data_IF_110501311269
#
_entry.id   IF_110501311269
#
_cell.length_a   1.000
_cell.length_b   1.000
_cell.length_c   1.000
_cell.angle_alpha   90.00
_cell.angle_beta   90.00
_cell.angle_gamma   90.00
#
_symmetry.space_group_name_H-M   'P 1'
#
loop_
_entity.id
_entity.type
_entity.pdbx_description
1 polymer ?
#
# COMPACT_ATOMS: atom_id res chain seq x y z
N UNK A 1 -10.64 -27.46 -17.08
CA UNK A 1 -11.22 -27.74 -16.20
C UNK A 1 -12.25 -26.93 -15.75
N UNK A 2 -13.70 -27.32 -15.69
CA UNK A 2 -15.04 -27.01 -15.43
C UNK A 2 -15.02 -26.35 -14.25
N UNK A 3 -15.09 -25.00 -13.41
CA UNK A 3 -15.10 -24.73 -12.04
C UNK A 3 -16.20 -24.78 -12.29
N UNK A 4 -16.53 -24.85 -10.49
CA UNK A 4 -18.45 -24.75 -10.45
C UNK A 4 -18.52 -23.35 -9.73
N UNK A 5 -19.06 -22.71 -10.37
CA UNK A 5 -19.60 -21.58 -9.88
C UNK A 5 -20.81 -21.53 -8.38
N UNK A 6 -20.05 -20.56 -7.97
CA UNK A 6 -21.31 -20.27 -6.23
C UNK A 6 -21.47 -19.29 -6.56
N UNK A 7 -21.38 -18.18 -7.27
CA UNK A 7 -22.02 -16.88 -7.06
C UNK A 7 -23.42 -16.40 -6.51
N UNK A 8 -24.33 -17.70 -6.86
CA UNK A 8 -25.54 -17.50 -6.51
C UNK A 8 -25.75 -18.52 -5.44
N UNK A 9 -25.12 -19.02 -4.90
CA UNK A 9 -25.06 -19.34 -3.67
C UNK A 9 -24.86 -18.99 -2.46
N UNK A 10 -25.10 -19.24 -1.00
CA UNK A 10 -25.05 -19.33 0.32
C UNK A 10 -23.47 -20.11 0.82
N UNK A 11 -23.15 -20.62 -0.24
CA UNK A 11 -22.08 -21.35 0.15
C UNK A 11 -20.46 -20.51 -0.54
N UNK A 12 -20.98 -19.77 -1.06
CA UNK A 12 -19.90 -18.39 -1.54
C UNK A 12 -18.90 -17.81 -0.34
N UNK A 13 -20.12 -17.96 0.64
CA UNK A 13 -19.43 -16.94 2.02
C UNK A 13 -18.65 -17.81 2.75
N UNK A 14 -19.15 -19.34 2.99
CA UNK A 14 -18.33 -19.99 3.96
C UNK A 14 -16.78 -19.85 4.01
N UNK A 15 -16.01 -19.67 2.36
CA UNK A 15 -15.16 -19.31 2.14
C UNK A 15 -14.14 -18.18 3.53
N UNK A 16 -14.81 -17.16 3.12
CA UNK A 16 -14.74 -15.79 3.46
C UNK A 16 -14.66 -15.67 4.94
N UNK A 17 -15.60 -16.83 5.21
CA UNK A 17 -16.60 -16.51 6.86
C UNK A 17 -15.13 -17.68 7.68
N UNK A 18 -14.97 -18.87 6.96
CA UNK A 18 -13.99 -19.48 7.47
C UNK A 18 -12.59 -19.04 8.06
N UNK A 19 -12.03 -17.86 7.22
CA UNK A 19 -10.59 -17.19 6.65
C UNK A 19 -10.58 -15.97 8.29
N UNK A 20 -11.82 -15.64 8.03
CA UNK A 20 -11.88 -14.54 9.18
C UNK A 20 -12.17 -15.30 10.38
N UNK A 21 -12.69 -16.04 10.63
CA UNK A 21 -12.78 -16.74 11.83
C UNK A 21 -11.29 -17.37 12.38
N UNK A 22 -10.50 -17.86 11.49
CA UNK A 22 -9.45 -18.37 11.77
C UNK A 22 -8.45 -17.29 11.94
N UNK A 23 -8.38 -16.03 11.29
CA UNK A 23 -7.68 -15.16 11.72
C UNK A 23 -8.00 -14.15 13.02
N UNK A 24 -9.26 -14.35 13.66
CA UNK A 24 -9.76 -13.80 14.70
C UNK A 24 -8.82 -14.80 15.68
N UNK A 25 -9.01 -15.77 15.88
CA UNK A 25 -8.64 -17.00 16.66
C UNK A 25 -7.50 -17.62 16.62
N UNK A 26 -6.53 -17.63 15.34
CA UNK A 26 -5.34 -17.74 15.26
C UNK A 26 -4.45 -16.91 15.53
N UNK A 27 -4.81 -15.58 15.05
CA UNK A 27 -3.90 -14.25 15.33
C UNK A 27 -2.65 -14.51 13.88
N UNK A 28 -3.17 -15.83 13.25
CA UNK A 28 -2.09 -15.70 11.99
C UNK A 28 -2.91 -15.11 10.77
N UNK A 29 -2.47 -14.40 9.79
CA UNK A 29 -3.37 -14.13 8.54
C UNK A 29 -3.03 -14.48 7.60
N UNK A 30 -1.41 -15.35 7.86
CA UNK A 30 -1.16 -16.03 6.39
C UNK A 30 -1.84 -17.34 6.52
N UNK A 31 -1.84 -18.11 7.65
CA UNK A 31 -2.40 -19.26 7.85
C UNK A 31 -3.93 -19.03 8.02
N UNK A 32 -4.67 -18.33 8.01
CA UNK A 32 -5.90 -18.04 7.75
C UNK A 32 -6.04 -17.79 6.15
N UNK A 33 -5.56 -16.78 5.55
CA UNK A 33 -5.64 -16.41 4.45
C UNK A 33 -5.14 -17.93 3.56
N UNK A 34 -3.95 -18.85 3.67
CA UNK A 34 -3.97 -20.03 3.23
C UNK A 34 -4.76 -20.82 3.07
N UNK A 35 -5.83 -21.11 4.59
CA UNK A 35 -6.68 -22.25 4.43
C UNK A 35 -8.36 -22.16 3.90
N UNK A 36 -8.26 -20.44 3.91
CA UNK A 36 -9.60 -19.65 2.95
C UNK A 36 -8.99 -20.07 1.21
N UNK A 37 -7.89 -20.46 1.01
CA UNK A 37 -7.65 -20.62 -0.48
C UNK A 37 -8.00 -21.50 -0.89
N UNK A 38 -7.06 -22.66 0.05
CA UNK A 38 -7.39 -23.87 0.06
C UNK A 38 -8.60 -24.48 -0.10
N UNK A 39 -9.76 -24.34 1.05
CA UNK A 39 -10.87 -23.95 0.99
C UNK A 39 -11.63 -23.65 -0.22
N UNK A 40 -11.51 -22.60 -0.93
CA UNK A 40 -11.95 -21.69 -2.49
C UNK A 40 -11.63 -23.06 -2.91
N UNK A 41 -10.52 -23.33 -3.52
CA UNK A 41 -9.89 -23.94 -4.49
C UNK A 41 -10.40 -25.58 -4.36
N UNK A 42 -11.14 -26.24 -3.04
CA UNK A 42 -11.34 -27.53 -3.03
C UNK A 42 -12.92 -27.09 -3.63
N UNK A 43 -13.77 -25.68 -3.09
CA UNK A 43 -14.63 -25.74 -3.55
C UNK A 43 -15.45 -25.78 -5.08
N UNK A 44 -14.40 -25.10 -5.81
CA UNK A 44 -14.42 -24.70 -7.41
C UNK A 44 -14.36 -25.77 -7.88
N UNK A 45 -13.27 -27.10 -7.06
CA UNK A 45 -13.00 -28.14 -8.32
C UNK A 45 -14.27 -29.32 -7.74
N UNK A 46 -15.15 -29.29 -7.22
CA UNK A 46 -15.62 -29.89 -6.23
C UNK A 46 -14.70 -31.45 -5.17
N UNK A 47 -14.42 -30.36 -4.37
CA UNK A 47 -13.26 -31.42 -3.21
C UNK A 47 -12.36 -32.18 -4.18
N UNK A 48 -12.43 -32.38 -5.40
CA UNK A 48 -10.86 -32.92 -6.26
C UNK A 48 -10.18 -32.01 -5.70
N UNK A 49 -8.98 -32.98 -4.83
CA UNK A 49 -7.73 -32.45 -4.50
C UNK A 49 -6.98 -32.55 -5.23
N UNK A 50 -7.09 -33.10 -6.39
CA UNK A 50 -6.20 -33.17 -7.45
C UNK A 50 -5.87 -32.21 -8.65
N UNK A 51 -7.61 -31.86 -8.69
CA UNK A 51 -8.16 -30.16 -9.59
C UNK A 51 -7.67 -29.18 -8.68
N UNK A 52 -7.74 -29.14 -7.34
CA UNK A 52 -7.50 -28.26 -6.56
C UNK A 52 -6.34 -27.59 -6.28
N UNK A 53 -5.51 -28.48 -6.21
CA UNK A 53 -3.72 -28.38 -6.54
C UNK A 53 -3.64 -27.50 -7.69
N UNK A 54 -3.97 -28.26 -8.92
CA UNK A 54 -3.48 -28.28 -10.28
C UNK A 54 -4.18 -26.73 -10.88
N UNK A 55 -5.36 -26.27 -10.43
CA UNK A 55 -5.76 -24.91 -9.70
C UNK A 55 -5.31 -23.96 -9.40
N UNK A 56 -4.69 -24.23 -7.61
CA UNK A 56 -3.62 -22.96 -7.01
C UNK A 56 -2.33 -23.04 -8.00
N UNK A 57 -1.75 -23.87 -8.71
CA UNK A 57 -0.44 -24.07 -9.24
C UNK A 57 -0.13 -23.13 -10.27
N UNK A 58 -1.53 -23.26 -11.08
CA UNK A 58 -2.28 -22.63 -12.43
C UNK A 58 -2.12 -20.82 -11.95
N UNK A 59 -3.30 -21.09 -11.09
CA UNK A 59 -3.35 -19.39 -10.27
C UNK A 59 -1.78 -18.97 -9.60
N UNK A 60 -1.14 -19.43 -9.07
CA UNK A 60 0.57 -19.29 -8.43
C UNK A 60 1.35 -18.61 -10.21
N UNK A 61 1.22 -19.55 -11.19
CA UNK A 61 2.06 -19.22 -12.10
C UNK A 61 1.38 -18.23 -12.40
N UNK A 62 0.41 -17.47 -12.55
CA UNK A 62 -0.19 -16.73 -13.41
C UNK A 62 -0.19 -15.33 -12.94
N UNK A 63 0.21 -15.39 -11.62
CA UNK A 63 1.33 -14.26 -11.03
C UNK A 63 2.42 -13.82 -11.15
N UNK A 64 2.88 -14.52 -12.01
CA UNK A 64 4.25 -14.06 -12.69
C UNK A 64 3.93 -14.47 -15.07
N UNK A 65 3.25 -15.40 -14.67
CA UNK A 65 3.14 -15.82 -15.93
C UNK A 65 1.77 -16.02 -16.72
N UNK A 66 1.35 -14.98 -17.73
CA UNK A 66 0.21 -15.26 -18.61
C UNK A 66 0.06 -15.94 -20.02
N UNK A 67 -0.32 -17.21 -19.70
CA UNK A 67 -0.45 -18.30 -20.85
C UNK A 67 -1.59 -17.35 -21.80
N UNK A 68 -0.64 -17.41 -23.11
CA UNK A 68 -1.59 -16.82 -23.91
C UNK A 68 -2.17 -18.04 -24.65
N UNK A 69 -2.90 -17.80 -25.85
CA UNK A 69 -3.77 -18.46 -26.25
C UNK A 69 -3.22 -19.64 -26.85
N UNK A 70 -3.13 -21.09 -26.15
CA UNK A 70 -3.31 -22.36 -26.23
C UNK A 70 -3.41 -22.99 -27.24
N UNK A 71 -3.99 -22.39 -28.41
CA UNK A 71 -4.45 -22.59 -29.58
C UNK A 71 -3.28 -22.43 -30.92
N UNK A 72 -2.30 -21.34 -30.22
CA UNK A 72 -1.39 -20.72 -31.08
C UNK A 72 -0.16 -21.20 -30.62
N UNK A 73 0.39 -22.49 -29.77
CA UNK A 73 1.52 -22.76 -29.40
C UNK A 73 1.71 -23.40 -27.73
N UNK A 74 2.62 -23.78 -27.35
CA UNK A 74 2.75 -24.33 -25.93
C UNK A 74 3.16 -23.08 -25.33
N UNK A 75 2.29 -23.69 -23.75
CA UNK A 75 2.18 -22.71 -22.83
C UNK A 75 3.54 -21.33 -22.34
N UNK A 76 4.77 -21.82 -23.20
CA UNK A 76 5.75 -21.32 -22.45
C UNK A 76 5.94 -20.42 -23.85
N UNK A 77 5.57 -20.97 -25.23
CA UNK A 77 5.74 -20.07 -26.56
C UNK A 77 5.22 -18.85 -26.48
N UNK A 78 3.69 -19.23 -26.16
CA UNK A 78 2.46 -18.33 -26.91
C UNK A 78 2.45 -17.29 -25.28
N UNK A 79 3.29 -17.21 -24.19
CA UNK A 79 2.63 -17.01 -22.78
C UNK A 79 3.59 -15.54 -22.70
N UNK A 80 3.58 -14.62 -21.94
CA UNK A 80 4.29 -13.69 -21.36
C UNK A 80 4.21 -13.56 -20.16
N UNK A 81 5.49 -12.29 -19.42
CA UNK A 81 5.47 -11.84 -18.38
C UNK A 81 4.32 -11.41 -18.06
N UNK A 82 3.67 -11.75 -16.57
CA UNK A 82 2.75 -11.05 -15.84
C UNK A 82 2.97 -9.61 -15.32
N UNK A 83 3.07 -8.69 -16.34
CA UNK A 83 3.85 -7.34 -16.19
C UNK A 83 3.00 -6.21 -15.11
N UNK A 84 1.91 -6.48 -14.81
CA UNK A 84 1.04 -5.94 -13.73
C UNK A 84 1.22 -6.62 -12.52
N UNK A 85 1.63 -7.26 -12.28
CA UNK A 85 2.01 -8.52 -11.32
C UNK A 85 3.33 -8.09 -10.70
N UNK A 86 4.31 -8.52 -12.09
CA UNK A 86 5.56 -8.20 -11.58
C UNK A 86 6.27 -6.48 -11.41
N UNK A 87 5.28 -5.37 -12.01
CA UNK A 87 5.49 -4.08 -11.58
C UNK A 87 5.17 -3.78 -9.98
N UNK A 88 3.92 -4.51 -9.37
CA UNK A 88 3.58 -4.72 -7.89
C UNK A 88 4.87 -5.05 -7.36
N UNK A 89 5.33 -5.95 -7.22
CA UNK A 89 6.00 -7.07 -6.88
C UNK A 89 7.57 -6.23 -6.48
N UNK A 90 8.32 -5.56 -7.72
CA UNK A 90 9.38 -4.30 -7.93
C UNK A 90 9.06 -3.65 -7.31
N UNK A 91 8.07 -3.05 -7.38
CA UNK A 91 7.53 -1.58 -6.89
C UNK A 91 7.58 -1.88 -5.20
N UNK A 92 6.92 -2.75 -4.44
CA UNK A 92 7.07 -2.96 -3.20
C UNK A 92 8.56 -3.02 -2.24
N UNK A 93 9.15 -3.92 -3.10
CA UNK A 93 10.76 -4.03 -2.85
C UNK A 93 11.55 -2.81 -2.97
N UNK A 94 11.34 -2.07 -4.05
CA UNK A 94 11.86 -0.64 -4.29
C UNK A 94 11.76 0.19 -2.90
N UNK A 95 10.44 0.17 -2.97
CA UNK A 95 9.98 0.91 -1.12
C UNK A 95 10.28 0.34 -0.07
N UNK A 96 10.32 -1.03 0.07
CA UNK A 96 11.25 -1.74 1.46
C UNK A 96 12.07 -1.08 1.56
N UNK A 97 13.12 -0.85 0.39
CA UNK A 97 14.77 -0.71 0.25
C UNK A 97 14.57 0.79 0.35
N UNK A 98 13.68 1.59 -0.16
CA UNK A 98 13.77 3.26 0.25
C UNK A 98 13.26 3.64 1.78
N UNK A 99 12.42 2.77 2.54
CA UNK A 99 11.95 2.81 3.65
C UNK A 99 13.52 2.54 4.34
N UNK A 100 13.99 1.44 4.49
CA UNK A 100 15.28 0.57 5.06
C UNK A 100 16.28 1.87 4.75
N UNK A 101 16.34 2.62 3.57
CA UNK A 101 17.79 3.65 3.40
C UNK A 101 17.28 4.58 4.01
N UNK A 102 15.93 5.38 4.14
CA UNK A 102 15.96 6.47 5.00
C UNK A 102 16.00 6.51 6.64
N UNK A 103 15.63 5.04 6.92
CA UNK A 103 15.65 4.87 8.14
C UNK A 103 17.12 4.87 9.32
N UNK A 104 18.29 4.30 7.85
CA UNK A 104 19.34 3.99 8.21
C UNK A 104 20.42 5.07 8.08
N UNK A 105 19.77 6.39 6.82
CA UNK A 105 20.26 7.56 6.68
C UNK A 105 20.23 8.29 8.00
N UNK A 106 19.50 7.90 9.10
CA UNK A 106 19.27 8.83 10.15
C UNK A 106 18.22 10.07 9.52
N UNK A 107 17.60 9.86 8.45
CA UNK A 107 16.63 11.43 8.26
C UNK A 107 15.60 11.27 8.58
N UNK A 108 14.69 9.90 8.99
CA UNK A 108 14.02 9.52 9.83
C UNK A 108 14.09 9.87 11.59
N UNK A 109 15.15 10.44 12.20
CA UNK A 109 15.68 10.52 13.55
C UNK A 109 15.54 12.39 13.26
N UNK A 110 16.20 12.92 12.56
CA UNK A 110 16.18 13.77 12.11
C UNK A 110 14.76 14.67 11.94
N UNK A 111 14.02 14.45 11.05
CA UNK A 111 12.57 14.79 11.04
C UNK A 111 11.71 14.74 12.52
N UNK A 112 12.13 13.65 13.40
CA UNK A 112 11.52 13.51 14.28
C UNK A 112 11.84 14.22 15.53
N UNK A 113 13.35 15.05 15.96
CA UNK A 113 13.82 15.87 16.00
C UNK A 113 13.34 17.35 15.58
N UNK A 114 13.12 17.54 14.56
CA UNK A 114 12.42 18.41 14.05
C UNK A 114 11.32 19.30 14.60
N UNK A 115 10.49 17.90 14.46
CA UNK A 115 9.27 17.35 14.60
C UNK A 115 8.93 18.09 16.12
N UNK A 116 9.98 17.48 17.21
CA UNK A 116 9.74 17.77 18.16
C UNK A 116 10.31 19.27 18.79
N UNK A 117 10.67 19.94 18.06
CA UNK A 117 10.92 21.75 18.47
C UNK A 117 9.81 22.74 18.27
N UNK A 118 8.26 21.65 17.19
CA UNK A 118 7.53 22.22 16.83
C UNK A 118 6.14 21.98 17.62
N UNK A 119 5.88 20.35 17.54
CA UNK A 119 5.19 19.76 18.08
C UNK A 119 5.44 19.50 19.36
N UNK A 120 4.66 20.13 20.48
CA UNK A 120 4.87 19.50 22.44
C UNK A 120 3.63 19.37 22.84
N UNK A 121 2.68 18.70 21.74
CA UNK A 121 1.57 18.38 22.32
C UNK A 121 1.08 17.34 21.89
N UNK A 122 0.69 16.08 23.13
CA UNK A 122 0.06 14.51 22.16
C UNK A 122 -1.21 15.06 20.80
N UNK A 123 -1.57 15.93 21.12
CA UNK A 123 -2.91 16.06 19.85
C UNK A 123 -1.83 16.48 18.71
N UNK A 124 -0.79 17.76 18.94
CA UNK A 124 0.09 17.62 17.76
C UNK A 124 0.56 16.34 17.35
N UNK A 125 0.97 15.62 17.84
CA UNK A 125 2.22 14.06 17.19
C UNK A 125 0.53 13.36 16.59
N UNK A 126 -0.43 13.06 17.06
CA UNK A 126 -1.39 12.49 16.28
C UNK A 126 -1.96 13.28 15.03
N UNK A 127 -1.68 14.90 15.00
CA UNK A 127 -2.62 15.25 14.11
C UNK A 127 -1.44 15.48 12.81
N UNK A 128 0.11 15.26 13.35
CA UNK A 128 0.66 15.44 12.43
C UNK A 128 0.62 14.17 11.54
N UNK A 129 0.89 12.78 12.43
CA UNK A 129 0.53 11.59 11.81
C UNK A 129 -0.36 11.64 10.75
N UNK A 130 -2.07 12.04 11.24
CA UNK A 130 -3.02 11.99 10.58
C UNK A 130 -2.78 12.49 9.13
N UNK A 131 -2.06 13.81 9.42
CA UNK A 131 -1.84 14.96 8.03
C UNK A 131 -0.53 14.08 6.72
N UNK A 132 0.27 13.67 7.39
CA UNK A 132 1.08 13.02 6.83
C UNK A 132 0.62 11.94 6.05
N UNK A 133 -0.18 10.84 6.61
CA UNK A 133 -1.35 9.40 6.13
C UNK A 133 -2.02 10.05 4.65
N UNK A 134 -2.65 11.61 4.94
CA UNK A 134 -3.54 12.27 4.01
C UNK A 134 -2.70 12.88 3.13
N UNK A 135 -1.43 13.20 3.14
CA UNK A 135 -0.40 13.70 2.12
C UNK A 135 0.51 12.80 1.12
N UNK A 136 0.79 11.86 2.06
CA UNK A 136 1.15 10.65 1.11
C UNK A 136 0.49 9.84 0.83
N UNK A 137 -0.23 9.72 -0.28
CA UNK A 137 -1.36 9.30 -1.03
C UNK A 137 -1.21 8.03 -1.74
N UNK A 138 0.09 8.28 -2.87
CA UNK A 138 0.18 7.53 -3.84
C UNK A 138 0.03 6.34 -3.56
N UNK A 139 0.32 5.40 -3.16
CA UNK A 139 0.60 4.05 -2.34
C UNK A 139 -0.36 3.62 -0.55
N UNK A 140 -0.73 2.77 -0.58
CA UNK A 140 -1.13 2.84 1.06
C UNK A 140 0.09 2.20 1.76
N UNK A 141 0.57 0.66 1.13
CA UNK A 141 1.78 0.27 1.58
C UNK A 141 3.00 1.15 2.24
N UNK A 142 3.10 2.35 1.26
CA UNK A 142 4.00 3.21 1.27
C UNK A 142 3.95 4.45 1.91
N UNK A 143 2.14 4.49 2.09
CA UNK A 143 2.04 5.21 2.99
C UNK A 143 2.10 5.10 4.77
N UNK A 144 1.47 3.43 4.88
CA UNK A 144 1.68 3.19 6.08
C UNK A 144 3.20 2.85 6.96
N UNK A 145 4.17 2.22 5.92
CA UNK A 145 5.46 2.01 5.92
C UNK A 145 6.36 3.71 6.73
N UNK A 146 6.06 4.54 5.67
CA UNK A 146 6.80 5.64 6.09
C UNK A 146 6.12 6.93 6.28
N UNK A 147 4.80 6.79 6.67
CA UNK A 147 4.43 7.88 7.85
C UNK A 147 4.66 6.76 9.20
N UNK A 148 4.28 5.46 9.49
CA UNK A 148 4.80 4.94 10.54
C UNK A 148 6.20 5.05 11.40
N UNK A 149 6.92 5.00 10.38
CA UNK A 149 8.56 4.89 10.64
C UNK A 149 8.63 6.75 11.05
N UNK A 150 8.11 7.88 10.57
CA UNK A 150 8.75 9.20 10.85
C UNK A 150 7.24 9.06 12.15
N UNK A 151 6.34 8.83 12.63
CA UNK A 151 5.76 9.15 13.43
C UNK A 151 6.14 8.60 14.53
N UNK A 152 6.48 7.47 14.48
CA UNK A 152 6.67 6.85 15.91
C UNK A 152 7.35 7.07 16.68
N UNK A 153 8.63 7.81 16.43
CA UNK A 153 9.44 8.64 17.41
C UNK A 153 8.86 9.74 18.49
N UNK A 154 7.83 10.48 17.54
CA UNK A 154 7.40 10.96 17.98
C UNK A 154 6.00 10.78 19.21
N UNK A 155 5.85 10.04 18.20
CA UNK A 155 3.99 9.70 19.06
C UNK A 155 4.44 8.70 20.48
N UNK A 156 5.49 8.10 20.52
CA UNK A 156 5.67 7.12 21.62
C UNK A 156 6.65 8.00 23.03
N UNK A 157 7.25 9.70 21.81
CA UNK A 157 7.52 10.74 23.16
C UNK A 157 6.19 11.25 23.85
N UNK A 158 5.15 11.51 23.40
CA UNK A 158 3.93 11.61 23.73
C UNK A 158 3.47 10.75 24.36
N UNK A 159 3.43 9.73 24.37
CA UNK A 159 2.29 8.68 24.88
C UNK A 159 1.36 7.64 24.64
N UNK A 160 1.55 8.26 23.08
CA UNK A 160 0.44 7.48 22.21
C UNK A 160 0.67 5.83 22.07
N UNK A 161 -0.40 5.25 22.13
CA UNK A 161 -0.65 4.01 22.49
C UNK A 161 0.32 3.44 20.44
N UNK A 162 0.62 2.08 20.78
CA UNK A 162 1.26 1.58 19.25
C UNK A 162 -0.46 1.28 18.50
N UNK A 163 -1.66 0.93 19.57
CA UNK A 163 -2.99 0.55 18.63
C UNK A 163 -3.37 2.07 17.98
N UNK A 164 -3.14 3.32 18.68
CA UNK A 164 -3.59 4.54 18.35
C UNK A 164 -2.64 5.31 17.42
N UNK A 165 -1.36 4.76 16.84
CA UNK A 165 -0.94 4.82 15.71
C UNK A 165 -1.26 3.84 14.72
N UNK A 166 -1.07 2.98 15.15
CA UNK A 166 -1.50 1.64 13.96
C UNK A 166 -3.19 2.28 13.48
N UNK A 167 -3.95 2.46 14.21
CA UNK A 167 -5.42 2.84 13.89
C UNK A 167 -5.43 4.59 12.63
N UNK A 168 -4.34 5.14 13.17
CA UNK A 168 -4.46 6.25 12.80
C UNK A 168 -3.55 6.46 10.84
N UNK A 169 -2.48 5.06 11.16
CA UNK A 169 -1.79 4.97 9.83
C UNK A 169 -3.01 4.21 9.08
N UNK A 170 -3.45 2.85 9.44
CA UNK A 170 -4.75 2.39 8.21
C UNK A 170 -5.81 3.18 8.16
N UNK A 171 -6.24 3.62 8.85
CA UNK A 171 -7.35 4.32 8.61
C UNK A 171 -6.86 6.12 7.92
N UNK A 172 -5.60 6.57 7.13
CA UNK A 172 -5.64 6.90 6.67
C UNK A 172 -5.15 6.43 5.20
N UNK A 173 -4.26 5.73 5.15
CA UNK A 173 -3.73 4.78 4.39
C UNK A 173 -4.58 4.76 3.38
N UNK A 174 -5.06 3.72 3.66
CA UNK A 174 -6.23 2.98 2.29
C UNK A 174 -7.17 4.01 1.89
N UNK A 175 -7.98 4.56 3.17
CA UNK A 175 -8.87 5.56 2.59
C UNK A 175 -8.68 6.36 1.46
N UNK A 176 -7.53 6.82 2.12
CA UNK A 176 -6.86 8.34 1.10
C UNK A 176 -6.35 7.84 -0.56
N UNK A 177 -6.00 6.97 -0.74
CA UNK A 177 -5.38 6.43 -1.60
C UNK A 177 -6.65 5.80 -2.68
N UNK A 178 -7.60 5.32 -2.25
CA UNK A 178 -9.00 5.21 -2.92
C UNK A 178 -9.84 6.27 -3.49
N UNK A 179 -9.83 7.19 -2.66
CA UNK A 179 -9.99 8.41 -3.24
C UNK A 179 -9.18 9.71 -4.22
N UNK A 180 -7.88 9.36 -4.01
CA UNK A 180 -7.30 10.12 -5.18
C UNK A 180 -7.04 9.46 -6.75
N UNK A 181 -7.81 9.52 -7.37
CA UNK A 181 -7.59 9.38 -8.70
C UNK A 181 -5.69 9.15 -9.48
N UNK A 182 -4.66 9.96 -8.64
CA UNK A 182 -3.01 9.31 -8.87
C UNK A 182 -2.43 8.48 -7.89
N UNK A 183 -3.34 8.08 -7.22
CA UNK A 183 -3.09 6.98 -6.38
C UNK A 183 -2.71 5.23 -7.12
N UNK A 184 -1.76 4.40 -6.79
CA UNK A 184 -1.99 3.36 -7.45
C UNK A 184 -3.13 2.18 -7.35
N UNK A 185 -4.01 2.84 -6.62
CA UNK A 185 -5.54 2.08 -5.97
C UNK A 185 -6.53 2.83 -6.96
N UNK A 186 -6.26 4.64 -7.24
CA UNK A 186 -6.93 5.54 -8.12
C UNK A 186 -6.87 5.13 -9.39
N UNK A 187 -5.73 4.56 -9.89
CA UNK A 187 -5.38 4.70 -11.15
C UNK A 187 -5.90 3.20 -11.74
N UNK A 188 -5.94 2.08 -10.58
CA UNK A 188 -6.48 0.85 -10.72
C UNK A 188 -7.86 0.63 -10.90
N UNK A 189 -8.35 1.66 -10.33
CA UNK A 189 -10.09 1.08 -10.13
C UNK A 189 -10.38 2.43 -11.35
N UNK A 190 -10.22 2.97 -11.82
CA UNK A 190 -10.52 3.93 -13.66
C UNK A 190 -9.84 2.73 -14.53
N UNK A 191 -8.93 2.12 -14.30
CA UNK A 191 -8.73 1.15 -15.30
C UNK A 191 -10.27 -0.19 -15.39
N UNK A 192 -10.26 -0.53 -13.80
CA UNK A 192 -12.22 -1.66 -13.88
C UNK A 192 -12.58 -0.62 -14.71
N UNK A 193 -13.35 0.36 -13.96
CA UNK A 193 -14.10 1.15 -14.57
C UNK A 193 -14.44 1.49 -16.24
N UNK A 194 -13.28 1.84 -16.82
CA UNK A 194 -12.97 1.74 -17.86
C UNK A 194 -13.50 -0.14 -18.82
N UNK A 195 -12.91 -0.65 -18.15
CA UNK A 195 -13.19 -2.50 -18.82
C UNK A 195 -14.76 -2.75 -18.69
N UNK A 196 -15.30 -1.75 -17.38
CA UNK A 196 -17.01 -1.96 -17.06
C UNK A 196 -17.49 -1.25 -18.28
N UNK A 197 -17.15 -0.01 -18.50
CA UNK A 197 -17.80 0.77 -19.64
C UNK A 197 -17.99 0.07 -20.60
N UNK A 198 -16.82 -0.18 -21.24
CA UNK A 198 -16.45 -0.52 -22.53
C UNK A 198 -17.18 -2.02 -22.91
N UNK A 199 -17.27 -2.72 -21.73
CA UNK A 199 -18.09 -3.99 -21.86
C UNK A 199 -19.70 -3.83 -21.84
N UNK A 200 -20.24 -2.46 -21.90
CA UNK A 200 -21.27 -2.27 -21.67
C UNK A 200 -21.71 -1.17 -22.53
N UNK A 201 -20.85 -1.00 -23.57
CA UNK A 201 -20.98 0.17 -24.71
C UNK A 201 -21.35 1.35 -24.09
N UNK A 202 -20.66 1.39 -22.97
CA UNK A 202 -20.92 3.27 -22.38
C UNK A 202 -19.70 4.09 -22.40
N UNK A 203 -20.54 5.11 -23.69
CA UNK A 203 -19.47 5.91 -24.16
C UNK A 203 -19.66 7.33 -23.89
N UNK A 204 -21.26 7.68 -23.19
CA UNK A 204 -21.41 9.07 -22.74
C UNK A 204 -20.09 9.34 -21.58
N UNK A 205 -19.71 8.70 -20.80
CA UNK A 205 -19.06 9.07 -19.47
C UNK A 205 -17.49 8.58 -19.84
N UNK A 206 -16.39 9.30 -19.53
CA UNK A 206 -14.78 8.59 -19.18
C UNK A 206 -14.69 7.92 -18.29
N UNK A 207 -13.36 7.05 -17.81
CA UNK A 207 -13.42 6.31 -17.17
C UNK A 207 -13.12 7.18 -15.35
N UNK A 208 -12.33 8.04 -15.93
CA UNK A 208 -12.10 9.14 -14.51
C UNK A 208 -12.92 9.71 -14.18
N UNK A 209 -13.58 10.07 -15.01
CA UNK A 209 -14.86 11.20 -14.62
C UNK A 209 -15.95 10.41 -13.90
N UNK A 210 -16.66 8.76 -14.26
CA UNK A 210 -16.93 8.34 -13.47
C UNK A 210 -16.52 7.88 -12.29
N UNK A 211 -15.24 7.72 -12.15
CA UNK A 211 -14.35 7.48 -10.73
C UNK A 211 -14.41 8.53 -9.75
N UNK A 212 -14.14 10.29 -10.62
CA UNK A 212 -14.06 11.23 -9.89
C UNK A 212 -15.87 10.96 -9.04
N UNK A 213 -16.85 11.22 -9.82
CA UNK A 213 -18.54 11.19 -9.56
C UNK A 213 -18.60 10.04 -8.36
N UNK A 214 -17.86 8.69 -8.57
CA UNK A 214 -17.83 7.58 -7.51
C UNK A 214 -17.35 8.07 -6.03
N UNK A 215 -16.10 9.16 -6.15
CA UNK A 215 -15.60 9.52 -5.02
C UNK A 215 -16.31 9.84 -3.95
N UNK A 216 -18.20 11.08 -3.92
CA UNK A 216 -18.85 11.45 -2.46
C UNK A 216 -19.40 9.78 -2.11
N UNK A 217 -19.50 9.23 -2.80
CA UNK A 217 -20.28 7.72 -2.84
C UNK A 217 -19.54 6.52 -2.09
N UNK A 218 -18.19 6.81 -1.87
CA UNK A 218 -17.27 5.97 -1.08
C UNK A 218 -17.34 6.75 0.43
N UNK A 219 -18.69 6.51 1.15
CA UNK A 219 -18.57 6.60 2.42
C UNK A 219 -18.03 6.08 3.53
N UNK A 220 -17.37 4.83 2.82
CA UNK A 220 -16.32 4.14 4.32
C UNK A 220 -15.08 4.94 4.26
N UNK A 221 -14.72 5.41 3.32
CA UNK A 221 -13.17 6.31 3.41
C UNK A 221 -13.70 7.70 3.64
N UNK A 222 -14.48 8.28 3.44
CA UNK A 222 -14.52 9.54 4.12
C UNK A 222 -15.09 9.56 5.39
N UNK A 223 -16.06 8.66 5.78
CA UNK A 223 -15.66 8.86 7.02
C UNK A 223 -14.94 7.64 8.02
N UNK A 224 -14.15 6.77 7.82
CA UNK A 224 -12.99 6.96 8.08
C UNK A 224 -11.64 8.10 8.55
N UNK A 225 -11.62 9.08 7.08
CA UNK A 225 -10.98 9.93 7.14
C UNK A 225 -11.73 10.81 8.46
N UNK A 226 -13.32 11.22 8.91
CA UNK A 226 -13.59 12.36 9.32
C UNK A 226 -13.72 11.81 10.67
N UNK A 227 -13.50 10.34 10.84
CA UNK A 227 -13.43 9.78 12.00
C UNK A 227 -12.04 9.80 13.11
N UNK A 228 -10.92 9.35 12.24
CA UNK A 228 -9.55 10.02 12.30
C UNK A 228 -9.45 11.55 12.96
N UNK A 229 -9.95 12.40 12.31
CA UNK A 229 -10.28 13.77 12.76
C UNK A 229 -11.10 13.61 14.00
N UNK A 230 -12.03 13.39 14.40
CA UNK A 230 -12.55 13.37 15.58
C UNK A 230 -12.22 12.87 16.59
N UNK A 231 -11.64 11.45 16.34
CA UNK A 231 -10.80 10.93 17.42
C UNK A 231 -9.91 11.74 17.79
N UNK A 232 -8.93 12.49 16.96
CA UNK A 232 -7.81 13.22 17.40
C UNK A 232 -8.09 14.29 18.19
N UNK A 233 -9.15 15.22 17.26
CA UNK A 233 -9.42 16.30 17.83
C UNK A 233 -10.59 16.37 19.07
N UNK A 234 -11.01 15.32 19.14
CA UNK A 234 -12.25 15.54 20.41
C UNK A 234 -11.26 14.60 21.78
N UNK A 235 -10.14 14.29 21.39
CA UNK A 235 -9.86 12.96 22.37
C UNK A 235 -10.68 11.69 22.43
N UNK A 236 -11.41 11.03 21.99
CA UNK A 236 -12.45 9.76 21.51
C UNK A 236 -11.76 8.87 21.57
N UNK A 237 -11.41 7.97 22.86
CA UNK A 237 -11.04 6.86 22.71
C UNK A 237 -11.79 5.92 23.62
N UNK A 238 -12.55 4.85 22.61
CA UNK A 238 -13.19 3.39 23.16
C UNK A 238 -12.87 2.28 23.51
N UNK A 239 -13.78 1.98 24.41
CA UNK A 239 -13.77 -0.15 24.41
C UNK A 239 -11.93 -0.31 25.08
N UNK A 240 -11.42 -0.89 23.62
CA UNK A 240 -9.98 -1.48 23.78
C UNK A 240 -9.22 -0.27 23.45
N UNK A 241 -9.10 0.47 22.24
CA UNK A 241 -8.59 1.77 22.37
C UNK A 241 -7.74 2.63 23.97
N UNK A 242 -9.36 2.58 24.27
CA UNK A 242 -9.44 3.95 25.55
C UNK A 242 -8.45 3.22 26.67
N UNK A 243 -8.08 1.11 26.86
CA UNK A 243 -7.98 1.20 27.72
C UNK A 243 -6.12 1.10 27.48
N UNK A 244 -5.89 0.55 26.09
CA UNK A 244 -4.18 0.84 25.09
C UNK A 244 -4.22 2.68 25.41
N UNK A 245 -4.44 3.33 25.58
CA UNK A 245 -4.24 4.68 25.31
C UNK A 245 -4.05 5.02 26.92
N UNK A 246 -4.80 4.10 28.17
CA UNK A 246 -4.49 4.41 29.18
C UNK A 246 -3.25 4.00 29.72
N UNK A 247 -2.78 2.68 29.38
CA UNK A 247 -1.44 1.74 29.33
C UNK A 247 -0.82 2.91 29.11
N UNK A 248 -0.72 2.92 28.17
CA UNK A 248 0.19 4.31 27.21
C UNK A 248 0.73 5.51 27.86
N UNK A 249 -0.34 6.17 28.64
CA UNK A 249 -0.30 7.32 29.34
C UNK A 249 0.76 7.00 31.09
N UNK A 250 0.51 5.21 31.50
CA UNK A 250 1.19 4.89 32.21
C UNK A 250 2.86 4.38 31.59
N UNK A 251 2.90 4.71 30.75
CA UNK A 251 4.37 4.36 30.22
C UNK A 251 4.53 2.79 29.19
N UNK A 252 3.02 2.21 29.28
CA UNK A 252 3.24 0.73 28.84
C UNK A 252 2.50 0.91 26.91
N UNK A 253 3.54 1.61 26.32
CA UNK A 253 2.76 1.78 24.69
C UNK A 253 2.20 0.40 24.19
N UNK A 254 2.77 -0.34 24.16
CA UNK A 254 1.95 -2.02 23.98
C UNK A 254 1.83 -3.02 24.83
N UNK A 255 1.27 -3.71 25.15
CA UNK A 255 1.21 -5.25 25.63
C UNK A 255 2.41 -5.72 25.36
N UNK A 256 3.32 -5.73 26.30
CA UNK A 256 4.27 -7.00 26.20
C UNK A 256 3.58 -8.67 25.94
N UNK A 257 3.06 -8.67 26.66
CA UNK A 257 2.46 -10.07 27.04
C UNK A 257 2.13 -10.62 25.66
N UNK A 258 1.49 -9.88 25.05
CA UNK A 258 0.53 -9.91 23.66
C UNK A 258 2.43 -10.07 22.48
N UNK A 259 3.60 -10.19 22.88
CA UNK A 259 4.42 -10.08 22.02
C UNK A 259 4.87 -8.55 21.23
N UNK A 260 6.21 -8.49 20.91
CA UNK A 260 6.43 -7.19 20.15
C UNK A 260 5.67 -6.90 18.82
N UNK A 261 5.04 -5.83 18.30
CA UNK A 261 4.49 -5.48 17.34
C UNK A 261 5.37 -6.10 16.12
N UNK A 262 4.78 -6.45 14.84
CA UNK A 262 5.41 -6.64 13.65
C UNK A 262 6.51 -5.72 13.01
N UNK A 263 7.23 -5.57 13.20
CA UNK A 263 8.33 -4.84 12.16
C UNK A 263 9.17 -4.29 12.82
N UNK A 264 8.62 -4.32 14.32
CA UNK A 264 9.83 -3.52 15.89
C UNK A 264 11.10 -4.69 16.06
N UNK A 265 11.56 -5.05 14.72
CA UNK A 265 12.48 -6.58 15.02
C UNK A 265 13.95 -5.50 14.76
N UNK A 266 13.99 -4.69 13.23
CA UNK A 266 15.19 -4.60 12.79
C UNK A 266 15.85 -3.18 13.38
N UNK A 267 16.26 -3.18 14.70
CA UNK A 267 17.26 -2.46 14.83
C UNK A 267 18.77 -2.19 14.05
N UNK A 268 18.66 -1.70 12.94
CA UNK A 268 19.62 -1.37 12.17
C UNK A 268 20.07 0.50 12.68
N UNK A 269 21.42 -0.38 12.44
CA UNK A 269 22.24 0.85 13.14
C UNK A 269 22.28 2.56 12.28
N UNK A 270 21.33 3.36 12.98
CA UNK A 270 21.09 4.55 12.77
C UNK A 270 22.49 5.40 12.24
N UNK A 271 22.72 5.83 10.93
CA UNK A 271 24.11 7.07 10.70
C UNK A 271 23.64 8.20 12.09
N UNK A 272 24.75 8.73 12.21
CA UNK A 272 24.70 10.08 13.06
C UNK A 272 24.87 11.04 11.96
N UNK A 273 23.95 11.85 12.44
CA UNK A 273 24.03 13.54 11.23
C UNK A 273 22.92 13.37 10.04
N UNK A 274 21.82 12.58 10.18
CA UNK A 274 20.73 12.62 9.10
C UNK A 274 20.09 14.01 9.06
N UNK A 275 19.51 14.44 7.98
CA UNK A 275 19.11 15.26 7.12
C UNK A 275 18.01 15.13 7.05
N UNK A 276 16.86 15.92 7.49
CA UNK A 276 15.53 16.08 6.93
C UNK A 276 15.29 16.21 5.53
N UNK A 277 15.92 16.68 4.79
CA UNK A 277 16.16 16.22 3.36
C UNK A 277 15.99 14.79 2.93
N UNK A 278 16.72 13.86 3.42
CA UNK A 278 16.99 12.60 3.48
C UNK A 278 15.66 11.97 3.65
N UNK A 279 14.41 12.73 4.44
CA UNK A 279 12.91 11.85 4.33
C UNK A 279 12.37 12.55 3.12
N UNK A 280 12.53 14.28 3.27
CA UNK A 280 11.25 14.84 2.54
C UNK A 280 11.32 14.68 0.98
N UNK A 281 13.10 14.60 0.50
CA UNK A 281 13.20 14.55 -1.09
C UNK A 281 13.08 13.65 -1.94
N UNK A 282 13.64 12.82 -0.95
CA UNK A 282 12.80 11.26 -1.77
C UNK A 282 11.57 10.92 -1.60
N UNK A 283 10.42 11.14 -0.60
CA UNK A 283 8.99 11.42 -1.12
C UNK A 283 8.72 11.50 -2.00
N UNK A 284 8.80 13.18 -2.36
CA UNK A 284 8.05 14.34 -3.37
C UNK A 284 8.73 13.76 -4.46
N UNK A 285 9.96 13.57 -4.84
CA UNK A 285 10.61 12.63 -5.90
C UNK A 285 10.01 11.33 -6.54
N UNK A 286 9.57 10.64 -5.32
CA UNK A 286 8.51 9.63 -5.30
C UNK A 286 7.74 10.21 -6.25
N UNK A 287 6.28 10.67 -5.53
CA UNK A 287 5.19 11.66 -5.60
C UNK A 287 5.15 12.02 -7.21
N UNK A 288 6.45 13.68 -7.61
CA UNK A 288 6.10 13.98 -8.84
C UNK A 288 6.50 13.17 -10.06
N UNK A 289 7.61 11.90 -9.67
CA UNK A 289 8.03 11.53 -10.72
C UNK A 289 6.78 10.50 -10.92
N UNK A 290 6.26 9.39 -10.02
CA UNK A 290 5.49 8.55 -10.79
C UNK A 290 4.09 9.60 -11.31
N UNK A 291 3.66 10.53 -11.16
CA UNK A 291 3.01 11.82 -11.90
C UNK A 291 3.40 12.26 -13.26
N UNK A 292 4.64 12.40 -13.36
CA UNK A 292 5.11 12.25 -14.42
C UNK A 292 5.07 11.18 -15.29
N UNK A 293 5.81 10.56 -15.15
CA UNK A 293 5.56 8.66 -16.09
C UNK A 293 4.34 8.24 -16.01
N UNK A 294 3.79 8.09 -14.95
CA UNK A 294 1.75 8.22 -15.64
C UNK A 294 1.26 9.19 -16.92
N UNK A 295 1.45 10.17 -16.90
CA UNK A 295 1.15 11.31 -18.05
C UNK A 295 2.00 10.78 -19.08
N UNK A 296 3.13 10.46 -19.03
CA UNK A 296 3.84 9.81 -20.34
C UNK A 296 4.03 8.86 -20.16
N UNK A 297 3.33 7.83 -19.64
CA UNK A 297 3.13 6.45 -20.40
C UNK A 297 1.51 6.55 -21.26
N UNK A 298 1.14 7.84 -20.62
CA UNK A 298 -0.42 7.42 -20.91
C UNK A 298 -0.50 8.82 -22.64
N UNK A 299 0.07 9.31 -22.43
CA UNK A 299 0.49 10.47 -23.73
C UNK A 299 1.20 9.12 -24.73
N UNK A 300 2.12 8.56 -24.49
CA UNK A 300 2.37 7.69 -25.23
C UNK A 300 1.45 6.72 -25.54
N UNK A 301 0.32 6.16 -25.24
CA UNK A 301 -0.86 5.23 -25.69
C UNK A 301 -1.74 6.10 -26.30
N UNK A 302 -2.25 7.46 -26.10
CA UNK A 302 -2.71 8.14 -27.27
C UNK A 302 -2.30 8.55 -28.40
N UNK A 303 -0.82 8.47 -27.86
CA UNK A 303 -0.29 8.79 -29.51
C UNK A 303 -0.23 7.63 -30.41
N UNK A 304 -0.14 6.30 -29.58
CA UNK A 304 -0.28 4.90 -30.21
C UNK A 304 -1.58 4.83 -30.83
N UNK A 305 -2.96 5.26 -30.49
CA UNK A 305 -3.82 5.47 -30.96
C UNK A 305 -4.49 6.33 -31.52
N UNK A 306 -3.07 7.10 -32.04
CA UNK A 306 -3.71 8.28 -32.83
C UNK A 306 -4.45 9.76 -32.68
N UNK A 307 -4.71 9.41 -31.34
CA UNK A 307 -5.08 10.70 -30.12
C UNK A 307 -4.51 12.19 -30.00
N UNK A 308 -5.04 12.83 -30.21
CA UNK A 308 -4.44 13.98 -29.43
C UNK A 308 -4.24 14.10 -27.88
N UNK A 309 -3.12 14.94 -27.95
CA UNK A 309 -3.01 14.36 -26.09
C UNK A 309 -3.70 15.64 -25.37
N UNK A 310 -4.05 14.64 -24.40
CA UNK A 310 -4.93 15.46 -23.42
C UNK A 310 -4.84 14.97 -21.94
N UNK A 311 -4.66 15.86 -20.99
CA UNK A 311 -4.05 14.96 -19.71
C UNK A 311 -4.69 14.06 -18.65
N UNK A 312 -6.44 14.70 -19.07
CA UNK A 312 -7.44 13.03 -18.71
C UNK A 312 -7.43 12.19 -19.32
N UNK A 313 -7.00 12.22 -20.28
CA UNK A 313 -7.01 11.00 -21.41
C UNK A 313 -5.97 10.81 -21.07
N UNK A 314 -4.52 10.86 -20.92
CA UNK A 314 -3.17 10.54 -19.99
C UNK A 314 -3.70 9.59 -19.39
N UNK A 315 -4.14 10.13 -18.56
CA UNK A 315 -4.20 9.63 -16.79
C UNK A 315 -5.01 8.12 -17.02
N UNK A 316 -6.57 8.12 -18.30
CA UNK A 316 -7.13 7.10 -18.75
C UNK A 316 -6.18 6.04 -18.80
N UNK A 317 -5.42 6.39 -19.74
CA UNK A 317 -4.67 5.17 -20.14
C UNK A 317 -3.23 5.17 -19.71
N UNK A 318 -3.45 5.57 -18.55
CA UNK A 318 -1.52 5.04 -18.34
C UNK A 318 -1.12 3.82 -17.93
N UNK A 319 -0.03 3.60 -17.79
CA UNK A 319 0.49 1.99 -17.34
C UNK A 319 1.12 2.48 -15.87
N UNK A 320 0.23 2.02 -14.90
CA UNK A 320 0.33 2.29 -13.80
C UNK A 320 1.13 1.54 -12.82
N UNK A 321 1.73 0.32 -13.38
CA UNK A 321 2.53 -0.84 -12.67
C UNK A 321 4.11 0.29 -13.13
N UNK A 322 4.34 -0.10 -14.42
CA UNK A 322 5.58 0.79 -14.59
C UNK A 322 5.72 2.17 -14.23
N UNK A 323 4.62 3.02 -14.21
CA UNK A 323 5.07 4.22 -13.73
C UNK A 323 5.48 4.38 -12.11
N UNK A 324 4.65 3.49 -11.41
CA UNK A 324 4.59 3.04 -9.78
C UNK A 324 6.22 3.24 -9.73
N UNK A 325 6.96 1.76 -10.41
CA UNK A 325 8.48 1.12 -10.78
C UNK A 325 9.02 2.27 -10.71
N UNK A 326 9.40 3.26 -11.63
CA UNK A 326 10.18 4.40 -12.06
C UNK A 326 9.79 5.43 -10.83
N UNK A 327 8.91 5.51 -10.65
CA UNK A 327 8.35 6.47 -9.63
C UNK A 327 8.93 6.25 -8.63
N UNK A 328 8.99 4.99 -7.93
CA UNK A 328 9.91 4.60 -6.75
C UNK A 328 11.62 4.69 -6.93
N UNK A 329 12.39 4.07 -8.11
CA UNK A 329 13.32 4.15 -8.48
C UNK A 329 13.85 5.14 -8.45
N UNK A 330 13.38 6.50 -8.80
CA UNK A 330 13.76 7.99 -8.40
C UNK A 330 13.72 8.07 -7.28
N UNK A 331 12.49 8.24 -6.41
CA UNK A 331 13.25 8.41 -5.05
C UNK A 331 14.04 7.38 -4.46
N UNK A 332 14.23 6.50 -5.05
CA UNK A 332 15.41 5.47 -3.94
C UNK A 332 17.11 5.90 -4.62
N UNK A 333 16.63 6.57 -5.94
CA UNK A 333 18.23 6.92 -6.34
C UNK A 333 18.85 8.56 -5.45
N UNK A 334 17.42 9.16 -5.00
CA UNK A 334 17.26 9.95 -4.56
C UNK A 334 17.82 10.13 -3.11
N UNK A 335 17.18 9.08 -2.86
CA UNK A 335 17.65 8.59 -0.88
C UNK A 335 19.09 7.93 -0.75
N UNK A 336 19.20 7.42 -1.91
CA UNK A 336 20.61 7.01 -1.92
C UNK A 336 21.88 7.88 -2.31
N UNK A 337 21.65 8.73 -3.02
CA UNK A 337 22.55 9.76 -3.22
C UNK A 337 22.79 11.01 -2.05
N UNK A 338 21.67 11.48 -1.20
CA UNK A 338 21.30 11.89 -0.27
C UNK A 338 21.85 11.54 0.86
N UNK A 339 22.22 10.18 0.91
CA UNK A 339 22.75 9.17 2.01
C UNK A 339 24.25 9.26 2.09
N UNK A 340 24.99 8.87 0.50
CA UNK A 340 25.54 8.96 0.49
C UNK A 340 26.73 10.08 0.89
N UNK A 341 25.88 11.76 -0.23
CA UNK A 341 26.26 12.71 0.76
C UNK A 341 26.29 13.40 2.23
N UNK A 342 25.71 12.59 2.64
CA UNK A 342 25.70 12.84 4.38
C UNK A 342 26.60 11.94 4.97
N UNK A 343 27.31 11.17 3.62
CA UNK A 343 28.84 10.11 4.51
C UNK A 343 28.17 9.08 5.64
N UNK A 344 27.16 8.48 5.50
CA UNK A 344 26.63 7.19 5.38
C UNK A 344 27.36 5.98 4.24
N UNK A 345 28.06 4.98 4.80
CA UNK A 345 28.86 3.78 4.59
C UNK A 345 27.92 3.26 3.41
N UNK A 346 28.98 2.51 1.99
CA UNK A 346 28.13 1.68 1.41
C UNK A 346 27.70 0.61 1.86
N UNK A 347 28.42 0.36 2.70
CA UNK A 347 28.20 -1.38 3.23
C UNK A 347 26.75 -1.28 4.24
N UNK A 348 26.66 0.05 4.77
CA UNK A 348 25.51 -0.17 5.77
C UNK A 348 24.04 0.15 4.67
N UNK A 349 24.26 0.98 3.76
CA UNK A 349 23.38 1.09 2.68
C UNK A 349 23.20 -0.27 2.23
N UNK A 350 23.84 -1.03 1.57
CA UNK A 350 23.94 -2.47 1.14
C UNK A 350 23.12 -3.37 2.05
N UNK A 351 23.32 -3.54 3.05
CA UNK A 351 22.58 -4.50 4.53
C UNK A 351 21.43 -3.74 4.37
N UNK A 352 20.47 -2.03 4.58
CA UNK A 352 19.46 -1.98 4.33
C UNK A 352 19.01 -2.10 3.55
N UNK A 353 19.35 -2.72 1.88
CA UNK A 353 18.40 -2.74 0.83
C UNK A 353 18.14 -4.44 0.98
N UNK A 354 18.93 -5.35 1.49
CA UNK A 354 18.82 -6.54 2.13
C UNK A 354 17.55 -7.21 2.93
N UNK A 355 17.44 -6.14 4.05
CA UNK A 355 16.46 -6.08 4.83
C UNK A 355 15.29 -5.59 4.86
#
# INVERSE_FOLDING_TARGET
>A
MELINYSDSALSLVVPLVALTLAIFTRKVLLSLGCGILLGALFLTDFNVVNAAKHLSDLALSLVWESGDASKGSFWDVGSFNTWNLSIIVFLFILGMLTSIMMVSGATSAFADWAKQRITTRRGSTLLTAFLGIFIFVDDYFNSLAVGSVSRPLTDRYKVSRAKLAYLLDSTAAPMCVLMPISSWGAYIIAVIGGILASHAITDISPLAAFVQMIPMNFYAIFAIAMVFAVVMLNLDFGLMAKEEQAAKDGHLFDEKKGRPAGATVELEEAEGGHISGLILPILVLIFATIFFMINSGASSLAADGKAFDILGAFENTDVGSSLVYGALSGLVVALVLSLISGVSVSLLAQASFH
#
